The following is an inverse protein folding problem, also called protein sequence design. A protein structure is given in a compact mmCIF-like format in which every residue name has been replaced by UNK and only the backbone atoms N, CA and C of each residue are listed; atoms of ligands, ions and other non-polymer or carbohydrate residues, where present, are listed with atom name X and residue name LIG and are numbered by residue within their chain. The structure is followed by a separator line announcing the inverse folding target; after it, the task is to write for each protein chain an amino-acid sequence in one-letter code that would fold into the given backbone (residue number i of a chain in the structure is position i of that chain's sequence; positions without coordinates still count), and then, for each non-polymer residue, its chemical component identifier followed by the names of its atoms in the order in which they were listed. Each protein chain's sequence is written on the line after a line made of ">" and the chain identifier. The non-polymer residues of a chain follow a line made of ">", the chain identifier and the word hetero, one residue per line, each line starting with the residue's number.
data_IF_536041644660
#
_entry.id   IF_536041644660
#
_cell.length_a   1.000
_cell.length_b   1.000
_cell.length_c   1.000
_cell.angle_alpha   90.00
_cell.angle_beta   90.00
_cell.angle_gamma   90.00
#
_symmetry.space_group_name_H-M   'P 1'
#
loop_
_entity.id
_entity.type
_entity.pdbx_description
1 polymer ?
#
# COMPACT_ATOMS: atom_id res chain seq x y z
N UNK A 1 -4.70 11.98 -19.21
CA UNK A 1 -4.01 10.74 -18.73
C UNK A 1 -5.14 9.91 -17.41
N UNK A 2 -5.32 9.50 -17.26
CA UNK A 2 -6.22 8.73 -15.79
C UNK A 2 -5.21 8.31 -14.84
N UNK A 3 -4.82 8.89 -14.00
CA UNK A 3 -4.10 8.71 -13.11
C UNK A 3 -4.57 7.34 -12.22
N UNK A 4 -4.31 5.72 -12.19
CA UNK A 4 -5.37 4.77 -12.22
C UNK A 4 -4.05 4.85 -10.76
N UNK A 5 -4.55 3.94 -9.71
CA UNK A 5 -4.36 4.00 -8.53
C UNK A 5 -4.01 2.52 -8.26
N UNK A 6 -2.36 1.80 -8.30
CA UNK A 6 -2.03 0.39 -8.35
C UNK A 6 -2.56 0.30 -6.45
N UNK A 7 -3.08 -0.85 -6.10
CA UNK A 7 -3.37 -1.45 -5.01
C UNK A 7 -2.20 -2.81 -4.96
N UNK A 8 -1.71 -2.78 -4.17
CA UNK A 8 -0.82 -3.89 -3.34
C UNK A 8 -1.22 -4.12 -2.00
N UNK A 9 -1.80 -5.64 -2.39
CA UNK A 9 -2.26 -6.42 -0.89
C UNK A 9 -1.10 -6.98 -0.45
N UNK A 10 -0.95 -6.39 1.41
CA UNK A 10 0.17 -6.86 2.11
C UNK A 10 1.41 -6.57 1.70
N UNK A 11 1.09 -5.43 1.52
CA UNK A 11 2.53 -4.06 0.95
C UNK A 11 3.31 -4.42 2.12
N UNK A 12 2.81 -4.77 3.30
CA UNK A 12 4.85 -4.97 3.95
C UNK A 12 5.22 -6.28 4.61
N UNK A 13 4.75 -7.21 3.54
CA UNK A 13 5.56 -8.66 3.04
C UNK A 13 6.68 -8.10 2.55
N UNK A 14 7.69 -8.57 2.47
CA UNK A 14 9.41 -8.87 1.59
C UNK A 14 9.38 -8.49 0.32
N UNK A 15 8.57 -9.43 -0.68
CA UNK A 15 8.67 -8.73 -2.32
C UNK A 15 7.54 -7.71 -1.94
N UNK A 16 6.29 -7.77 -1.74
CA UNK A 16 5.36 -6.74 -1.94
C UNK A 16 5.91 -5.20 -1.52
N UNK A 17 6.65 -4.76 -0.71
CA UNK A 17 7.50 -3.82 -0.11
C UNK A 17 8.49 -3.27 -1.40
N UNK A 18 9.67 -3.94 -1.54
CA UNK A 18 9.94 -3.99 -3.04
C UNK A 18 9.24 -3.60 -4.49
N UNK A 19 7.79 -4.18 -4.49
CA UNK A 19 6.93 -3.70 -5.76
C UNK A 19 6.73 -2.32 -5.48
N UNK A 20 6.31 -2.11 -4.16
CA UNK A 20 5.82 -1.17 -3.71
C UNK A 20 6.20 0.32 -4.02
N UNK A 21 8.50 -0.28 -3.66
CA UNK A 21 9.19 1.33 -4.19
C UNK A 21 9.50 1.31 -6.13
N UNK A 22 9.19 0.07 -6.65
CA UNK A 22 9.58 0.22 -8.21
C UNK A 22 8.59 1.04 -8.42
N UNK A 23 6.92 0.64 -8.31
CA UNK A 23 5.74 1.38 -8.39
C UNK A 23 6.02 3.31 -8.51
N UNK A 24 6.33 3.08 -6.84
CA UNK A 24 6.67 4.67 -6.31
C UNK A 24 7.70 5.25 -7.70
N UNK A 25 8.97 4.80 -7.65
CA UNK A 25 9.82 5.20 -8.66
C UNK A 25 9.22 5.54 -10.34
N UNK A 26 8.42 4.80 -10.67
CA UNK A 26 8.01 4.49 -12.20
C UNK A 26 6.43 5.82 -12.10
N UNK A 27 6.71 6.81 -11.20
CA UNK A 27 5.39 7.55 -10.94
C UNK A 27 4.12 7.33 -10.68
N UNK A 28 4.10 5.85 -10.14
CA UNK A 28 2.57 5.23 -9.73
C UNK A 28 2.20 6.14 -8.12
N UNK A 29 0.96 6.36 -8.51
CA UNK A 29 0.19 6.37 -6.93
C UNK A 29 0.11 4.92 -6.48
N UNK A 30 0.13 4.30 -5.30
CA UNK A 30 -0.27 2.76 -4.76
C UNK A 30 -1.26 3.15 -3.50
N UNK A 31 -1.84 2.34 -3.50
CA UNK A 31 -2.05 1.76 -2.34
C UNK A 31 -2.03 0.38 -1.58
N UNK A 32 -1.07 0.73 -0.27
CA UNK A 32 -1.13 -0.36 -0.18
C UNK A 32 -1.96 -1.01 1.43
N UNK A 33 -2.16 -2.40 1.12
CA UNK A 33 -2.90 -2.83 2.26
C UNK A 33 -1.90 -3.39 3.23
N UNK A 34 -2.18 -2.94 4.80
CA UNK A 34 -1.21 -3.81 5.76
C UNK A 34 -2.53 -3.99 6.81
N UNK A 35 -1.90 -5.27 7.84
CA UNK A 35 -3.32 -5.94 8.92
C UNK A 35 -3.22 -4.71 9.75
N UNK A 36 -2.48 -3.60 10.30
CA UNK A 36 -2.47 -2.74 11.20
C UNK A 36 -1.14 -1.82 10.67
N UNK A 37 -1.77 -0.45 10.64
CA UNK A 37 -1.06 0.85 10.53
C UNK A 37 -0.17 0.98 11.97
N UNK A 38 -0.64 0.78 13.13
CA UNK A 38 -0.10 0.64 14.55
C UNK A 38 1.41 -0.38 14.42
N UNK A 39 1.10 -1.08 13.40
CA UNK A 39 2.63 -2.25 13.66
C UNK A 39 3.86 -1.36 13.06
N UNK A 40 4.76 -0.53 13.99
CA UNK A 40 5.93 0.18 13.48
C UNK A 40 6.74 -0.45 12.41
N UNK A 41 7.14 -1.77 13.33
CA UNK A 41 8.15 -2.42 12.35
C UNK A 41 7.88 -2.97 11.13
N UNK A 42 6.49 -3.14 10.74
CA UNK A 42 6.30 -3.60 9.46
C UNK A 42 5.85 -2.52 8.06
N UNK A 43 5.16 -1.36 9.43
CA UNK A 43 4.74 0.16 8.16
C UNK A 43 6.03 0.99 8.18
N UNK A 44 6.76 0.92 8.96
CA UNK A 44 8.21 2.32 8.85
C UNK A 44 8.98 1.94 7.58
N UNK A 45 9.26 0.67 7.19
CA UNK A 45 9.64 0.58 5.99
C UNK A 45 9.28 1.03 4.66
N UNK A 46 7.55 1.09 4.40
CA UNK A 46 6.66 1.30 3.21
C UNK A 46 7.00 3.06 3.22
N UNK A 47 6.85 3.71 4.30
CA UNK A 47 7.19 4.84 4.42
C UNK A 47 8.36 5.52 4.61
N UNK A 48 9.56 4.56 4.57
CA UNK A 48 10.78 5.45 4.27
C UNK A 48 11.04 5.43 2.80
N UNK A 49 10.51 4.60 1.93
CA UNK A 49 10.56 4.56 0.14
C UNK A 49 10.80 6.28 -0.39
N UNK A 50 11.59 5.80 -1.48
CA UNK A 50 11.17 7.44 -2.25
C UNK A 50 9.82 7.38 -2.82
N UNK A 51 9.46 9.14 -2.49
CA UNK A 51 8.02 9.38 -2.63
C UNK A 51 7.05 8.73 -1.92
N UNK A 52 7.00 8.37 -1.55
CA UNK A 52 6.44 7.43 -0.24
C UNK A 52 5.31 8.62 0.17
N UNK A 53 5.78 9.34 0.26
CA UNK A 53 5.15 10.80 1.35
C UNK A 53 4.10 11.32 0.58
N UNK A 54 4.12 11.32 -0.64
CA UNK A 54 3.68 12.08 -1.82
C UNK A 54 2.58 11.21 -2.42
N UNK A 55 3.03 9.80 -2.29
CA UNK A 55 2.54 9.07 -3.57
C UNK A 55 1.75 7.60 -2.59
N UNK A 56 1.94 7.37 -1.68
CA UNK A 56 1.92 6.10 -0.95
C UNK A 56 0.64 6.24 0.07
N UNK A 57 -0.63 5.34 -0.13
CA UNK A 57 -1.42 5.24 0.80
C UNK A 57 -1.74 4.39 1.39
N UNK A 58 -1.74 4.13 2.77
CA UNK A 58 -1.65 2.40 3.45
C UNK A 58 -3.13 2.28 4.34
N UNK A 59 -3.52 1.66 3.69
CA UNK A 59 -5.35 0.73 4.68
C UNK A 59 -5.16 -0.28 5.15
N UNK A 60 -5.84 -0.21 6.21
CA UNK A 60 -5.85 -1.29 7.10
C UNK A 60 -6.98 -2.32 6.34
N UNK A 61 -6.37 -4.05 5.81
CA UNK A 61 -7.39 -4.65 5.59
C UNK A 61 -6.40 -5.99 5.82
N UNK A 62 -7.95 -6.73 6.04
CA UNK A 62 -6.44 -8.35 6.42
C UNK A 62 -6.98 -9.20 4.73
N UNK A 63 -6.05 -10.01 4.69
CA UNK A 63 -6.21 -10.79 3.02
C UNK A 63 -7.56 -11.80 3.06
N UNK A 64 -7.31 -12.34 4.73
CA UNK A 64 -8.33 -13.47 4.98
C UNK A 64 -9.65 -12.93 5.31
N UNK A 65 -9.70 -11.72 5.14
CA UNK A 65 -11.30 -11.32 5.94
C UNK A 65 -11.93 -10.33 4.44
N UNK A 66 -13.23 -11.09 4.10
CA UNK A 66 -13.82 -10.47 3.19
C UNK A 66 -14.34 -9.54 3.03
N UNK A 67 -14.74 -9.31 4.39
CA UNK A 67 -15.36 -7.74 5.18
C UNK A 67 -14.64 -6.08 4.71
N UNK A 68 -13.48 -6.52 4.72
CA UNK A 68 -12.39 -5.18 4.39
C UNK A 68 -12.47 -5.01 3.22
N UNK A 69 -12.98 -5.68 2.04
CA UNK A 69 -12.66 -5.09 0.86
C UNK A 69 -13.32 -4.35 0.07
N UNK A 70 -14.75 -4.30 0.06
CA UNK A 70 -15.76 -3.49 -0.16
C UNK A 70 -15.87 -1.71 0.14
N UNK A 71 -15.33 -1.78 1.30
CA UNK A 71 -15.19 -0.14 1.97
C UNK A 71 -14.09 0.69 2.30
N UNK A 72 -12.82 -0.35 1.94
CA UNK A 72 -11.85 0.41 1.97
C UNK A 72 -10.39 0.78 1.38
N UNK A 73 -10.98 0.02 0.22
CA UNK A 73 -9.39 -0.54 -0.62
C UNK A 73 -10.03 0.03 -1.58
N UNK A 74 -10.95 -0.12 -2.26
CA UNK A 74 -11.78 -0.19 -3.19
C UNK A 74 -12.37 1.85 -3.81
N UNK A 75 -12.13 1.97 -3.12
CA UNK A 75 -12.89 3.67 -2.65
C UNK A 75 -11.95 4.39 -3.94
N UNK A 76 -12.53 5.28 -4.61
CA UNK A 76 -12.41 5.49 -6.18
C UNK A 76 -11.56 7.06 -5.35
#
# INVERSE_FOLDING_TARGET
>A
LRFSVVLVTGASGYVATHCVEQLLLAGYRVRGTVRSKKNARKVSPLLRLPHAKERLELVEADLLNADDWPRRVLST
#
